data_IF_970291503161
#
_entry.id   IF_970291503161
#
_cell.length_a   1.000
_cell.length_b   1.000
_cell.length_c   1.000
_cell.angle_alpha   90.00
_cell.angle_beta   90.00
_cell.angle_gamma   90.00
#
_symmetry.space_group_name_H-M   'P 1'
#
loop_
_entity.id
_entity.type
_entity.pdbx_description
1 polymer ?
#
# COMPACT_ATOMS: atom_id res chain seq x y z
N UNK A 1 -60.92 32.89 -5.66
CA UNK A 1 -59.55 33.05 -4.51
C UNK A 1 -60.18 31.86 -3.59
N UNK A 2 -59.19 30.95 -3.12
CA UNK A 2 -57.81 31.01 -3.57
C UNK A 2 -57.26 29.18 -3.03
N UNK A 3 -56.92 28.53 -3.92
CA UNK A 3 -56.09 27.27 -3.48
C UNK A 3 -55.18 27.76 -3.52
N UNK A 4 -54.58 27.35 -1.88
CA UNK A 4 -53.47 27.04 -1.37
C UNK A 4 -52.49 25.88 -1.22
N UNK A 5 -51.39 24.91 -1.80
CA UNK A 5 -51.13 24.23 -1.94
C UNK A 5 -49.48 24.70 -1.33
N UNK A 6 -49.42 23.35 -0.68
CA UNK A 6 -47.64 23.47 -0.35
C UNK A 6 -46.69 23.08 -0.86
N UNK A 7 -45.75 24.05 -0.79
CA UNK A 7 -44.69 23.33 -1.61
C UNK A 7 -43.14 23.93 -0.55
N UNK A 8 -42.64 22.91 0.25
CA UNK A 8 -41.63 23.34 0.96
C UNK A 8 -39.79 23.07 -0.12
N UNK A 9 -39.24 23.75 0.59
CA UNK A 9 -38.01 24.07 -0.70
C UNK A 9 -37.38 22.88 0.05
N UNK A 10 -36.76 22.16 -1.42
CA UNK A 10 -35.94 21.11 -2.01
C UNK A 10 -34.37 21.06 -1.08
N UNK A 11 -33.70 19.91 -0.96
CA UNK A 11 -32.45 19.93 -0.56
C UNK A 11 -31.37 19.83 -1.44
N UNK A 12 -31.23 20.12 -2.30
CA UNK A 12 -30.42 19.95 -3.58
C UNK A 12 -28.92 21.03 -3.56
N UNK A 13 -28.96 22.01 -2.20
CA UNK A 13 -28.11 22.76 -2.03
C UNK A 13 -26.55 22.03 -1.44
N UNK A 14 -26.56 20.20 -1.42
CA UNK A 14 -25.69 19.86 -0.94
C UNK A 14 -24.60 19.01 -1.62
N UNK A 15 -24.70 18.17 -2.63
CA UNK A 15 -23.94 17.73 -3.66
C UNK A 15 -23.04 18.74 -4.47
N UNK A 16 -23.32 19.65 -4.67
CA UNK A 16 -22.83 20.57 -5.59
C UNK A 16 -21.86 21.76 -4.42
N UNK A 17 -21.85 21.64 -3.50
CA UNK A 17 -20.72 21.99 -2.51
C UNK A 17 -19.82 21.76 -2.09
N UNK A 18 -20.00 20.01 -2.11
CA UNK A 18 -18.71 18.72 -2.23
C UNK A 18 -17.96 18.69 -2.88
N UNK A 19 -18.98 18.46 -4.39
CA UNK A 19 -18.07 18.87 -5.96
C UNK A 19 -17.05 20.11 -5.84
N UNK A 20 -17.52 20.95 -5.59
CA UNK A 20 -16.81 22.01 -5.49
C UNK A 20 -16.22 22.30 -4.32
N UNK A 21 -15.92 21.55 -3.08
CA UNK A 21 -14.36 21.62 -2.40
C UNK A 21 -13.65 20.40 -2.63
N UNK A 22 -14.39 19.14 -3.53
CA UNK A 22 -13.24 18.13 -4.30
C UNK A 22 -12.59 19.36 -5.08
N UNK A 23 -13.18 19.90 -6.25
CA UNK A 23 -12.04 21.15 -6.93
C UNK A 23 -10.71 21.64 -6.46
N UNK A 24 -9.58 20.84 -6.06
CA UNK A 24 -8.41 21.53 -5.80
C UNK A 24 -8.07 20.66 -4.53
N UNK A 25 -8.51 19.55 -4.37
CA UNK A 25 -8.34 18.35 -3.09
C UNK A 25 -6.90 17.48 -3.98
N UNK A 26 -5.84 17.80 -2.91
CA UNK A 26 -4.89 16.73 -3.85
C UNK A 26 -5.34 15.02 -3.28
N UNK A 27 -4.98 14.20 -4.80
CA UNK A 27 -5.01 13.00 -4.43
C UNK A 27 -4.00 12.10 -4.52
N UNK A 28 -3.21 11.60 -3.16
CA UNK A 28 -1.94 11.24 -3.11
C UNK A 28 -2.36 9.58 -3.04
N UNK A 29 -1.74 8.72 -3.36
CA UNK A 29 -1.77 7.34 -3.65
C UNK A 29 0.03 6.71 -3.07
N UNK A 30 0.00 6.39 -1.75
CA UNK A 30 0.77 5.72 -1.09
C UNK A 30 0.55 3.49 -1.32
N UNK A 31 1.79 3.41 -2.18
CA UNK A 31 1.91 2.26 -2.75
C UNK A 31 3.31 1.61 -1.33
N UNK A 32 3.00 0.07 -1.64
CA UNK A 32 3.69 -0.44 -0.31
C UNK A 32 3.74 -2.32 -0.83
N UNK A 33 4.79 -2.26 -1.63
CA UNK A 33 4.91 -3.73 -1.68
C UNK A 33 4.91 -5.07 -0.06
N UNK A 34 3.93 -5.85 -0.21
CA UNK A 34 3.44 -7.27 -0.05
C UNK A 34 4.75 -7.95 0.97
N UNK A 35 5.06 -7.78 2.19
CA UNK A 35 6.48 -8.72 2.75
C UNK A 35 7.53 -8.56 1.74
N UNK A 36 7.68 -7.37 1.36
CA UNK A 36 8.71 -7.02 -0.14
C UNK A 36 10.18 -8.55 -0.28
N UNK A 37 11.17 -8.32 0.69
CA UNK A 37 12.06 -9.41 0.75
C UNK A 37 11.58 -10.33 0.21
N UNK A 38 10.86 -11.21 1.45
CA UNK A 38 10.68 -12.39 1.74
C UNK A 38 9.17 -12.95 0.47
N UNK A 39 8.87 -12.04 -0.23
CA UNK A 39 7.72 -12.40 -1.30
C UNK A 39 9.11 -12.39 -2.44
N UNK A 40 10.16 -12.09 -2.61
CA UNK A 40 10.63 -12.04 -3.94
C UNK A 40 11.78 -13.21 -3.63
N UNK A 41 12.18 -13.54 -2.42
CA UNK A 41 12.21 -15.08 -2.42
C UNK A 41 11.58 -16.29 -2.85
N UNK A 42 10.57 -16.31 -1.92
CA UNK A 42 9.39 -17.06 -2.66
C UNK A 42 9.09 -17.15 -3.52
N UNK A 43 8.70 -16.05 -4.35
CA UNK A 43 8.80 -15.74 -5.98
C UNK A 43 9.81 -16.67 -6.33
N UNK A 44 11.00 -16.20 -6.38
CA UNK A 44 12.13 -17.18 -7.21
C UNK A 44 12.38 -18.56 -6.76
N UNK A 45 12.40 -18.87 -5.53
CA UNK A 45 12.25 -20.09 -4.81
C UNK A 45 10.91 -20.61 -4.46
N UNK A 46 10.51 -21.75 -5.54
CA UNK A 46 8.98 -22.42 -5.24
C UNK A 46 9.06 -22.98 -4.07
N UNK A 47 9.99 -23.74 -3.65
CA UNK A 47 10.01 -24.58 -2.75
C UNK A 47 9.81 -23.66 -1.06
N UNK A 48 10.01 -22.47 -0.75
CA UNK A 48 9.11 -21.68 0.16
C UNK A 48 8.42 -21.37 0.26
N UNK A 49 7.07 -21.53 -1.01
CA UNK A 49 6.05 -20.38 -0.69
C UNK A 49 5.34 -21.27 0.55
N UNK A 50 4.17 -21.03 1.17
CA UNK A 50 3.76 -21.34 2.63
C UNK A 50 4.24 -21.87 3.60
N UNK A 51 5.59 -21.53 3.44
CA UNK A 51 6.68 -21.80 4.65
C UNK A 51 6.95 -20.18 5.18
N UNK A 52 7.01 -20.67 6.72
CA UNK A 52 7.67 -19.12 7.28
C UNK A 52 9.14 -19.23 6.94
N UNK A 53 9.21 -17.80 6.18
CA UNK A 53 10.43 -17.22 5.73
C UNK A 53 11.01 -16.12 6.15
N UNK A 54 11.97 -15.93 6.47
CA UNK A 54 12.80 -14.28 6.79
C UNK A 54 13.71 -14.08 6.08
N UNK A 55 13.90 -12.71 5.81
CA UNK A 55 14.76 -12.32 5.44
C UNK A 55 16.05 -11.53 6.41
N UNK A 56 17.45 -12.22 6.39
CA UNK A 56 18.20 -11.11 7.22
C UNK A 56 19.67 -12.09 7.68
N UNK A 57 19.84 -12.06 8.70
CA UNK A 57 21.11 -12.67 9.39
C UNK A 57 20.54 -13.70 10.50
N UNK A 58 21.27 -14.87 9.96
CA UNK A 58 20.84 -16.08 11.17
C UNK A 58 21.64 -16.26 12.21
N UNK A 59 22.84 -15.61 12.06
CA UNK A 59 23.33 -15.36 13.19
C UNK A 59 23.02 -14.89 14.77
N UNK A 60 23.75 -15.17 15.62
CA UNK A 60 23.23 -14.76 17.42
C UNK A 60 23.06 -13.40 17.42
N UNK A 61 23.61 -12.36 16.89
CA UNK A 61 23.65 -10.93 16.69
C UNK A 61 22.52 -10.19 15.23
N UNK A 62 22.11 -11.25 14.65
CA UNK A 62 21.19 -11.34 13.44
C UNK A 62 20.03 -10.81 13.74
N UNK A 63 19.14 -10.32 12.57
CA UNK A 63 18.06 -8.84 12.73
C UNK A 63 17.66 -9.22 11.35
N UNK A 64 15.71 -9.62 11.75
CA UNK A 64 14.75 -9.88 10.71
C UNK A 64 14.63 -8.89 9.80
N UNK A 65 14.97 -8.85 8.81
CA UNK A 65 14.83 -7.35 7.45
C UNK A 65 13.59 -7.57 7.26
N UNK A 66 13.39 -8.99 6.56
CA UNK A 66 11.69 -9.19 6.50
C UNK A 66 11.19 -10.25 6.50
N UNK A 67 9.65 -10.13 6.90
CA UNK A 67 9.62 -11.56 6.99
C UNK A 67 8.08 -11.91 6.50
N UNK A 68 8.12 -13.24 5.98
CA UNK A 68 6.69 -13.92 5.11
C UNK A 68 5.35 -13.53 5.88
N UNK A 69 3.97 -13.32 5.43
CA UNK A 69 2.89 -13.96 6.04
C UNK A 69 2.90 -15.07 6.97
N UNK A 70 3.40 -15.94 6.65
CA UNK A 70 3.47 -17.19 7.01
C UNK A 70 4.26 -17.33 8.28
N UNK A 71 5.14 -16.79 8.37
CA UNK A 71 6.18 -16.50 9.47
C UNK A 71 5.29 -15.29 10.21
N UNK A 72 4.99 -14.23 10.43
CA UNK A 72 3.83 -13.68 10.55
C UNK A 72 2.92 -14.03 11.45
N UNK A 73 2.58 -14.81 11.01
CA UNK A 73 1.02 -15.95 12.17
C UNK A 73 2.20 -16.15 13.60
N UNK A 74 3.32 -16.18 13.62
CA UNK A 74 4.08 -16.53 14.68
C UNK A 74 4.26 -15.48 15.15
N UNK A 75 4.13 -14.14 15.10
CA UNK A 75 4.64 -13.16 15.84
C UNK A 75 6.00 -12.51 15.53
N UNK A 76 6.61 -13.41 14.27
CA UNK A 76 7.56 -12.63 13.74
C UNK A 76 7.72 -11.33 12.66
N UNK A 77 8.59 -10.19 12.86
CA UNK A 77 8.63 -9.33 12.12
C UNK A 77 9.62 -8.41 11.94
N UNK A 78 10.08 -7.71 11.11
CA UNK A 78 11.12 -6.50 10.88
C UNK A 78 11.53 -6.25 12.10
N UNK A 79 12.47 -6.14 11.57
CA UNK A 79 13.75 -5.60 13.38
C UNK A 79 13.56 -6.33 14.27
N UNK A 80 12.98 -7.61 14.14
CA UNK A 80 13.53 -8.45 15.51
C UNK A 80 14.60 -9.30 15.78
N UNK A 81 15.38 -9.16 16.67
CA UNK A 81 16.73 -9.88 16.52
C UNK A 81 15.94 -11.51 16.35
N UNK A 82 16.86 -11.89 15.12
CA UNK A 82 16.71 -13.54 14.69
C UNK A 82 17.15 -14.63 15.81
N UNK A 83 17.53 -14.37 16.57
CA UNK A 83 17.76 -15.48 18.36
C UNK A 83 15.77 -15.33 18.56
N UNK A 84 15.07 -14.34 18.90
CA UNK A 84 13.99 -14.50 18.96
C UNK A 84 12.88 -14.67 17.96
N UNK A 85 13.41 -14.29 16.93
CA UNK A 85 12.44 -15.01 15.86
C UNK A 85 12.41 -16.63 15.51
N UNK A 86 13.75 -17.06 15.99
CA UNK A 86 13.94 -18.57 15.84
C UNK A 86 12.97 -19.01 16.97
N UNK A 87 13.09 -18.52 18.11
CA UNK A 87 12.35 -19.16 19.54
C UNK A 87 10.85 -18.63 18.91
N UNK A 88 10.31 -18.00 18.01
CA UNK A 88 8.83 -18.12 17.95
C UNK A 88 8.24 -18.93 16.84
N UNK A 89 9.17 -18.80 16.28
CA UNK A 89 8.99 -19.82 14.84
C UNK A 89 9.84 -20.75 14.86
N UNK A 90 10.40 -21.91 15.49
CA UNK A 90 10.70 -23.01 15.43
C UNK A 90 11.64 -23.55 14.14
N UNK A 91 10.63 -23.80 13.39
CA UNK A 91 10.67 -23.82 11.65
C UNK A 91 10.70 -22.52 10.58
N UNK A 92 11.13 -21.37 11.38
CA UNK A 92 11.39 -20.35 10.30
C UNK A 92 12.99 -20.66 9.39
N UNK A 93 12.51 -20.33 8.20
CA UNK A 93 13.97 -20.35 7.35
C UNK A 93 14.22 -19.05 7.26
N UNK A 94 15.81 -19.19 7.40
CA UNK A 94 16.24 -17.76 6.56
C UNK A 94 16.80 -17.71 5.53
N UNK A 95 16.09 -16.65 4.90
CA UNK A 95 17.52 -16.64 3.39
C UNK A 95 18.09 -15.24 3.79
N UNK A 96 19.52 -15.44 2.89
CA UNK A 96 20.54 -14.50 3.00
C UNK A 96 19.79 -13.18 2.09
N UNK A 97 20.05 -12.36 2.49
CA UNK A 97 19.69 -10.78 1.99
C UNK A 97 20.24 -10.71 0.49
N UNK A 98 19.36 -10.93 -0.55
CA UNK A 98 20.11 -10.48 -2.38
C UNK A 98 19.38 -9.30 -2.74
N UNK A 99 20.32 -8.34 -2.31
CA UNK A 99 19.97 -6.64 -2.20
C UNK A 99 19.97 -6.19 -3.98
N UNK A 100 20.72 -7.04 -4.48
CA UNK A 100 21.09 -6.40 -6.01
C UNK A 100 19.69 -6.77 -6.77
N UNK A 101 19.00 -8.01 -6.58
CA UNK A 101 17.91 -8.42 -6.74
C UNK A 101 16.65 -7.73 -6.60
N UNK A 102 17.03 -7.27 -5.34
CA UNK A 102 15.67 -6.87 -4.83
C UNK A 102 16.22 -5.21 -5.42
N UNK A 103 16.94 -4.60 -5.69
CA UNK A 103 17.01 -2.97 -6.33
C UNK A 103 16.58 -3.12 -7.54
N UNK A 104 16.77 -4.24 -8.17
CA UNK A 104 16.55 -4.58 -9.33
C UNK A 104 14.79 -4.74 -9.64
N UNK A 105 14.57 -5.42 -9.01
CA UNK A 105 12.51 -5.76 -8.56
C UNK A 105 12.01 -4.41 -8.57
N UNK A 106 12.81 -3.47 -7.66
CA UNK A 106 12.13 -1.96 -7.38
C UNK A 106 12.23 -1.09 -8.50
N UNK A 107 13.12 -1.11 -9.41
CA UNK A 107 13.44 -0.16 -10.53
C UNK A 107 11.98 -0.58 -11.39
N UNK A 108 11.67 -2.06 -11.50
CA UNK A 108 10.57 -2.21 -12.33
C UNK A 108 9.16 -1.64 -11.64
N UNK A 109 8.96 -1.68 -10.37
CA UNK A 109 7.70 -0.85 -9.62
C UNK A 109 7.92 0.30 -9.72
N UNK A 110 9.06 0.99 -9.79
CA UNK A 110 9.00 2.15 -9.75
C UNK A 110 8.88 3.03 -11.58
N UNK A 111 9.26 1.67 -12.21
CA UNK A 111 9.15 2.24 -13.66
C UNK A 111 7.27 2.15 -13.65
N UNK A 112 6.58 1.40 -13.08
CA UNK A 112 4.95 1.28 -13.10
C UNK A 112 4.26 2.76 -12.74
N UNK A 113 5.59 3.57 -12.03
CA UNK A 113 4.79 4.45 -11.06
C UNK A 113 4.76 5.73 -11.93
N UNK A 114 5.92 5.81 -12.53
CA UNK A 114 6.28 6.67 -13.26
C UNK A 114 5.48 7.00 -14.82
N UNK A 115 4.95 5.95 -15.49
CA UNK A 115 3.95 5.69 -15.68
C UNK A 115 2.57 6.49 -15.64
N UNK A 116 1.98 6.53 -14.57
CA UNK A 116 0.79 7.30 -14.00
C UNK A 116 1.22 8.47 -13.50
N UNK A 117 2.29 9.15 -13.03
CA UNK A 117 2.51 10.45 -12.58
C UNK A 117 3.99 10.76 -12.66
N UNK A 118 4.68 11.76 -12.82
CA UNK A 118 5.93 11.97 -12.82
C UNK A 118 6.07 12.26 -11.16
N UNK A 119 4.83 12.53 -10.21
CA UNK A 119 5.39 13.05 -9.44
C UNK A 119 5.22 11.86 -8.09
N UNK A 120 6.59 11.14 -8.15
CA UNK A 120 7.05 9.88 -7.45
C UNK A 120 7.74 10.51 -6.61
N UNK A 121 7.59 10.20 -4.84
CA UNK A 121 8.41 10.14 -4.00
C UNK A 121 8.46 9.12 -3.31
N UNK A 122 9.73 8.01 -3.83
CA UNK A 122 10.13 6.70 -3.44
C UNK A 122 10.74 7.15 -1.62
N UNK A 123 10.34 6.20 -0.71
CA UNK A 123 10.65 6.50 0.85
C UNK A 123 11.68 4.99 1.16
N UNK A 124 11.48 4.00 0.13
CA UNK A 124 12.23 2.63 0.50
C UNK A 124 12.83 2.37 -1.06
N UNK A 125 12.98 0.82 -1.30
CA UNK A 125 13.05 -0.04 -1.93
C UNK A 125 11.77 -0.79 -2.33
N UNK A 126 10.49 -0.56 -1.71
CA UNK A 126 9.26 -1.29 -2.25
C UNK A 126 8.04 0.15 -1.53
N UNK A 127 8.52 1.59 -1.10
CA UNK A 127 7.55 2.24 -1.28
C UNK A 127 7.75 3.35 -1.69
N UNK A 128 6.58 4.11 -2.26
CA UNK A 128 6.49 5.34 -2.44
C UNK A 128 4.93 6.08 -2.48
N UNK A 129 5.06 7.37 -2.27
CA UNK A 129 3.67 8.06 -2.78
C UNK A 129 3.64 8.91 -4.09
N UNK A 130 2.58 8.69 -4.54
CA UNK A 130 2.36 9.44 -6.11
C UNK A 130 1.37 10.32 -5.70
N UNK A 131 1.36 11.63 -6.41
CA UNK A 131 1.15 12.49 -6.64
C UNK A 131 0.06 12.38 -8.00
N UNK A 132 -1.42 12.03 -7.89
CA UNK A 132 -2.05 12.35 -9.25
C UNK A 132 -3.25 12.76 -9.32
N UNK A 133 -3.16 14.26 -8.41
CA UNK A 133 -4.23 15.11 -8.38
C UNK A 133 -4.50 15.38 -10.22
N UNK A 134 -3.12 15.44 -10.86
CA UNK A 134 -3.26 16.10 -12.31
C UNK A 134 -3.55 14.44 -12.90
N UNK A 135 -4.49 13.91 -13.77
CA UNK A 135 -4.85 12.75 -14.01
C UNK A 135 -3.80 12.48 -15.23
N UNK A 136 -2.52 11.88 -15.22
CA UNK A 136 -1.67 11.71 -16.54
C UNK A 136 -2.40 11.55 -17.47
N UNK A 137 -3.33 10.19 -17.56
CA UNK A 137 -3.87 9.22 -18.26
C UNK A 137 -5.34 9.40 -18.45
N UNK A 138 -5.99 10.23 -17.96
CA UNK A 138 -7.38 10.50 -18.31
C UNK A 138 -7.87 9.28 -17.36
N UNK A 139 -8.22 8.36 -16.31
CA UNK A 139 -8.26 7.44 -16.22
C UNK A 139 -10.06 7.77 -14.95
N UNK A 140 -9.60 8.87 -14.36
CA UNK A 140 -10.67 10.02 -13.77
C UNK A 140 -10.77 9.57 -12.23
N UNK A 141 -10.08 8.67 -11.52
CA UNK A 141 -10.15 8.12 -10.22
C UNK A 141 -8.88 7.73 -10.04
N UNK A 142 -8.64 8.60 -8.67
CA UNK A 142 -7.05 8.02 -8.04
C UNK A 142 -7.16 6.45 -7.49
N UNK A 143 -8.39 5.95 -6.88
CA UNK A 143 -8.85 4.75 -6.70
C UNK A 143 -8.34 3.43 -7.82
N UNK A 144 -8.74 4.12 -8.71
CA UNK A 144 -9.15 2.87 -10.12
C UNK A 144 -7.26 2.98 -10.43
N UNK A 145 -6.61 4.11 -10.68
CA UNK A 145 -5.41 4.23 -10.57
C UNK A 145 -4.68 3.44 -9.78
N UNK A 146 -4.86 3.27 -8.60
CA UNK A 146 -4.43 2.41 -7.50
C UNK A 146 -4.29 0.87 -7.98
N UNK A 147 -5.44 0.38 -8.43
CA UNK A 147 -5.78 -0.85 -8.77
C UNK A 147 -5.02 -0.98 -9.84
N UNK A 148 -4.97 -0.05 -11.45
CA UNK A 148 -4.28 -0.37 -12.01
C UNK A 148 -2.80 -0.87 -11.96
N UNK A 149 -2.09 0.37 -11.44
CA UNK A 149 -0.75 0.41 -10.55
C UNK A 149 -0.74 -1.51 -9.98
N UNK A 150 -1.25 -1.56 -9.16
CA UNK A 150 -1.69 -3.20 -8.36
C UNK A 150 -1.38 -4.18 -9.54
N UNK A 151 -2.39 -4.06 -9.98
CA UNK A 151 -2.43 -5.26 -11.27
C UNK A 151 -0.95 -4.82 -12.29
N UNK A 152 -0.23 -4.35 -12.63
CA UNK A 152 0.80 -3.83 -13.43
C UNK A 152 1.84 -4.45 -12.64
N UNK A 153 1.90 -3.98 -11.39
CA UNK A 153 2.67 -4.70 -10.28
C UNK A 153 2.71 -5.89 -10.45
N UNK A 154 1.79 -6.87 -10.33
CA UNK A 154 1.66 -8.20 -10.12
C UNK A 154 2.07 -9.01 -11.37
N UNK A 155 1.20 -8.30 -12.62
CA UNK A 155 1.54 -8.55 -14.42
C UNK A 155 2.96 -8.26 -14.53
N UNK A 156 3.97 -7.78 -14.31
CA UNK A 156 5.42 -7.46 -14.43
C UNK A 156 6.29 -8.49 -13.21
N UNK A 157 5.81 -8.37 -12.21
CA UNK A 157 7.25 -8.87 -10.96
C UNK A 157 6.48 -10.24 -10.45
N UNK A 158 4.96 -10.86 -10.98
CA UNK A 158 4.32 -11.72 -9.78
C UNK A 158 4.53 -11.62 -8.58
N UNK A 159 4.58 -10.44 -7.76
CA UNK A 159 4.65 -9.52 -6.32
C UNK A 159 3.43 -9.02 -6.53
N UNK A 160 2.67 -9.17 -5.12
CA UNK A 160 1.34 -8.65 -4.78
C UNK A 160 1.72 -6.97 -3.74
N UNK A 161 0.73 -6.09 -4.30
CA UNK A 161 1.68 -4.49 -3.37
C UNK A 161 -0.07 -4.24 -3.08
N UNK A 162 0.24 -3.61 -1.52
CA UNK A 162 -1.08 -2.88 -0.97
C UNK A 162 -1.30 -1.56 -1.08
N UNK A 163 -1.93 -0.76 -1.44
CA UNK A 163 -2.06 0.64 -1.90
C UNK A 163 -3.37 1.49 -0.75
N UNK A 164 -2.69 2.89 -0.47
CA UNK A 164 -3.70 3.79 -0.09
C UNK A 164 -3.98 5.04 -0.66
N UNK A 165 -5.37 5.21 -0.73
CA UNK A 165 -5.28 6.44 -1.14
C UNK A 165 -6.14 7.40 -0.50
N UNK A 166 -5.83 8.50 -0.43
CA UNK A 166 -6.15 9.85 0.40
C UNK A 166 -5.80 11.08 0.18
N UNK A 167 -6.11 12.04 0.87
CA UNK A 167 -6.11 13.66 0.62
C UNK A 167 -4.40 14.68 0.75
N UNK A 168 -3.88 13.57 1.73
CA UNK A 168 -2.62 13.84 1.39
C UNK A 168 -1.58 12.51 2.27
N UNK A 169 -0.52 12.40 2.04
CA UNK A 169 0.80 11.65 2.29
C UNK A 169 0.40 10.43 3.91
N UNK A 170 0.15 11.15 4.75
CA UNK A 170 0.27 10.94 6.09
C UNK A 170 -1.14 9.53 5.96
N UNK A 171 -2.14 10.06 5.39
CA UNK A 171 -3.31 9.51 5.44
C UNK A 171 -3.27 8.16 4.20
N UNK A 172 -2.84 8.37 3.27
CA UNK A 172 -2.84 7.76 2.48
C UNK A 172 -1.40 6.68 2.78
N UNK A 173 -0.52 6.50 3.51
CA UNK A 173 0.02 5.81 3.85
C UNK A 173 -0.41 4.65 4.74
N UNK A 174 -1.55 5.43 6.65
CA UNK A 174 -2.04 4.76 6.80
C UNK A 174 -2.93 4.06 5.96
N UNK A 175 -3.48 3.91 5.70
CA UNK A 175 -4.77 3.53 4.87
C UNK A 175 -3.90 2.63 3.87
N UNK A 176 -3.09 2.63 3.26
CA UNK A 176 -1.97 1.19 2.78
C UNK A 176 -1.57 0.06 3.29
N UNK A 177 -1.83 0.01 4.89
CA UNK A 177 -1.74 -0.73 6.01
C UNK A 177 -2.63 -1.91 6.56
N UNK A 178 -3.96 -0.44 6.31
CA UNK A 178 -4.81 -1.56 6.48
C UNK A 178 -5.53 -2.82 6.16
N UNK A 179 -5.47 -2.55 4.74
CA UNK A 179 -5.79 -4.35 4.24
C UNK A 179 -4.84 -4.91 4.02
N UNK A 180 -3.92 -5.12 4.02
CA UNK A 180 -2.78 -6.06 3.62
C UNK A 180 -3.01 -7.33 3.86
N UNK A 181 -2.52 -8.87 3.06
CA UNK A 181 -1.56 -8.03 1.98
C UNK A 181 -2.74 -8.17 0.49
N UNK A 182 -1.96 -7.44 -0.34
CA UNK A 182 -2.25 -7.11 -1.40
C UNK A 182 -4.08 -6.77 -1.78
N UNK A 183 -4.23 -5.12 -0.57
CA UNK A 183 -5.30 -4.10 -0.50
C UNK A 183 -4.99 -3.10 -1.31
N UNK A 184 -7.28 -2.74 -0.85
CA UNK A 184 -6.68 -1.32 -1.06
C UNK A 184 -7.31 -0.65 -0.10
N UNK A 185 -7.02 0.56 0.02
CA UNK A 185 -8.01 1.36 1.20
C UNK A 185 -8.06 2.60 0.95
N UNK A 186 -9.28 3.59 0.94
CA UNK A 186 -9.22 4.74 0.71
C UNK A 186 -10.09 5.76 1.78
N UNK A 187 -9.24 6.58 2.06
CA UNK A 187 -9.54 7.52 3.18
C UNK A 187 -9.95 9.16 2.57
N UNK A 188 -11.36 9.63 2.31
CA UNK A 188 -11.99 10.28 1.95
C UNK A 188 -11.74 11.72 2.22
N UNK A 189 -11.87 12.76 2.00
CA UNK A 189 -12.14 14.00 2.83
C UNK A 189 -13.33 13.92 3.84
N UNK A 190 -12.88 14.20 5.44
CA UNK A 190 -13.73 14.66 5.57
C UNK A 190 -13.92 13.21 6.64
N UNK A 191 -13.01 11.71 6.47
CA UNK A 191 -13.22 10.88 7.02
C UNK A 191 -12.02 10.42 7.72
N UNK A 192 -10.97 11.48 7.86
CA UNK A 192 -9.51 11.50 7.60
C UNK A 192 -9.57 11.70 9.84
N UNK A 193 -10.25 12.28 9.84
CA UNK A 193 -9.96 12.59 11.95
C UNK A 193 -10.71 11.98 12.55
N UNK A 194 -11.75 11.74 12.16
CA UNK A 194 -12.83 9.76 12.47
C UNK A 194 -11.29 9.05 12.55
N UNK A 195 -11.07 8.57 11.41
CA UNK A 195 -10.35 7.53 10.79
C UNK A 195 -9.06 7.33 12.04
N UNK A 196 -7.94 8.52 12.13
CA UNK A 196 -7.12 9.00 12.70
C UNK A 196 -7.44 8.71 14.20
N UNK A 197 -8.76 9.01 15.02
CA UNK A 197 -9.23 9.35 16.12
C UNK A 197 -9.07 7.21 16.70
N UNK A 198 -9.73 6.06 15.83
CA UNK A 198 -9.73 5.14 15.57
C UNK A 198 -8.14 4.28 15.58
N UNK A 199 -7.33 4.67 15.23
CA UNK A 199 -5.85 4.13 15.70
C UNK A 199 -5.02 3.44 17.00
#
# INVERSE_FOLDING_TARGET
MSTDDHRAPGADGAADGEEAEAQGLRKIIHVDMDAFFASVEQRDHPELRGKPVAVGGSGGRGVVAAASYEARKFGVKSAMPSVTAKRLCPDLIFCKSRFEVYREVSRQIRAVFRHHTELVEPLSLDEAYLDVTTDRLGIGSATRIAELIRQEIRAKTRLTASAGVSYNKFLAKIASDQNKPDGLCVIRPGEGAGFVAGL
#
